data_IF_067446188062
#
_entry.id   IF_067446188062
#
_cell.length_a   1.000
_cell.length_b   1.000
_cell.length_c   1.000
_cell.angle_alpha   90.00
_cell.angle_beta   90.00
_cell.angle_gamma   90.00
#
_symmetry.space_group_name_H-M   'P 1'
#
loop_
_entity.id
_entity.type
_entity.pdbx_description
1 polymer ?
#
# COMPACT_ATOMS: atom_id res chain seq x y z
N UNK A 1 -61.98 -14.36 -9.05
CA UNK A 1 -61.07 -13.59 -8.61
C UNK A 1 -59.77 -13.93 -7.64
N UNK A 2 -59.13 -14.61 -7.89
CA UNK A 2 -58.36 -15.18 -6.82
C UNK A 2 -57.08 -14.24 -6.34
N UNK A 3 -56.48 -14.44 -4.71
CA UNK A 3 -55.81 -13.36 -4.35
C UNK A 3 -54.55 -14.04 -4.81
N UNK A 4 -54.19 -15.19 -5.14
CA UNK A 4 -53.25 -15.66 -6.00
C UNK A 4 -52.77 -14.99 -7.25
N UNK A 5 -53.56 -14.76 -7.84
CA UNK A 5 -53.84 -14.11 -9.06
C UNK A 5 -53.30 -12.52 -9.19
N UNK A 6 -53.72 -11.95 -8.20
CA UNK A 6 -52.97 -10.48 -7.81
C UNK A 6 -51.35 -10.18 -7.29
N UNK A 7 -51.48 -11.49 -6.57
CA UNK A 7 -49.86 -11.54 -6.02
C UNK A 7 -48.75 -12.18 -7.45
N UNK A 8 -49.59 -12.79 -8.44
CA UNK A 8 -48.80 -13.28 -9.38
C UNK A 8 -48.48 -12.08 -10.82
N UNK A 9 -49.40 -10.98 -10.75
CA UNK A 9 -49.48 -9.90 -11.49
C UNK A 9 -49.02 -8.12 -10.72
N UNK A 10 -48.30 -8.32 -9.56
CA UNK A 10 -48.06 -7.00 -9.10
C UNK A 10 -47.01 -7.60 -8.10
N UNK A 11 -47.01 -8.40 -7.51
CA UNK A 11 -46.30 -8.91 -6.40
C UNK A 11 -44.91 -9.73 -6.32
N UNK A 12 -44.90 -10.38 -7.44
CA UNK A 12 -43.54 -10.96 -7.85
C UNK A 12 -42.09 -10.58 -8.44
N UNK A 13 -42.60 -9.28 -9.15
CA UNK A 13 -41.42 -8.08 -9.28
C UNK A 13 -40.82 -7.67 -7.98
N UNK A 14 -41.81 -7.21 -7.27
CA UNK A 14 -41.66 -6.42 -5.78
C UNK A 14 -40.41 -7.26 -5.18
N UNK A 15 -41.04 -8.52 -4.71
CA UNK A 15 -40.10 -9.41 -4.09
C UNK A 15 -38.89 -9.73 -4.55
N UNK A 16 -38.95 -9.84 -6.31
CA UNK A 16 -38.03 -10.40 -6.72
C UNK A 16 -36.49 -9.46 -6.95
N UNK A 17 -36.97 -8.03 -6.74
CA UNK A 17 -36.16 -6.46 -6.52
C UNK A 17 -35.53 -6.80 -5.13
N UNK A 18 -36.71 -7.14 -4.73
CA UNK A 18 -36.25 -6.67 -3.01
C UNK A 18 -35.13 -7.98 -2.14
N UNK A 19 -35.93 -9.58 -2.90
CA UNK A 19 -34.89 -10.43 -2.44
C UNK A 19 -33.44 -9.97 -3.62
N UNK A 20 -33.76 -9.62 -4.62
CA UNK A 20 -32.17 -9.56 -5.39
C UNK A 20 -31.47 -8.18 -4.50
N UNK A 21 -31.80 -7.34 -4.20
CA UNK A 21 -31.52 -6.05 -3.66
C UNK A 21 -30.85 -6.67 -2.27
N UNK A 22 -31.37 -8.04 -1.47
CA UNK A 22 -30.71 -8.01 -0.04
C UNK A 22 -29.76 -8.94 -0.99
N UNK A 23 -29.83 -10.26 -1.68
CA UNK A 23 -28.64 -11.17 -1.99
C UNK A 23 -27.15 -10.23 -2.83
N UNK A 24 -28.12 -8.90 -3.35
CA UNK A 24 -26.89 -8.27 -3.73
C UNK A 24 -26.39 -7.70 -2.50
N UNK A 25 -26.75 -7.05 -1.58
CA UNK A 25 -26.32 -6.47 -0.42
C UNK A 25 -25.54 -7.44 0.42
N UNK A 26 -25.85 -9.05 0.56
CA UNK A 26 -25.13 -9.72 0.99
C UNK A 26 -23.42 -10.07 0.60
N UNK A 27 -23.92 -10.14 -1.18
CA UNK A 27 -22.60 -10.42 -2.07
C UNK A 27 -21.90 -8.88 -1.68
N UNK A 28 -21.98 -7.82 -1.82
CA UNK A 28 -20.93 -6.51 -1.59
C UNK A 28 -20.67 -6.61 0.18
N UNK A 29 -21.41 -7.25 0.60
CA UNK A 29 -20.75 -7.50 1.97
C UNK A 29 -19.68 -8.21 2.72
N UNK A 30 -20.31 -9.26 1.58
CA UNK A 30 -19.22 -10.58 1.49
C UNK A 30 -17.53 -10.30 0.61
N UNK A 31 -17.52 -9.46 -0.30
CA UNK A 31 -16.56 -8.63 -0.77
C UNK A 31 -15.82 -7.61 -0.56
N UNK A 32 -16.25 -6.87 0.87
CA UNK A 32 -15.97 -6.14 1.78
C UNK A 32 -14.78 -7.01 2.73
N UNK A 33 -14.82 -8.35 3.06
CA UNK A 33 -14.25 -8.66 3.79
C UNK A 33 -12.78 -9.10 3.46
N UNK A 34 -12.77 -9.67 2.17
CA UNK A 34 -11.46 -9.82 0.89
C UNK A 34 -10.54 -8.64 0.74
N UNK A 35 -11.48 -7.38 0.51
CA UNK A 35 -10.87 -6.11 0.19
C UNK A 35 -10.44 -5.50 1.04
N UNK A 36 -10.58 -5.63 2.62
CA UNK A 36 -10.57 -5.40 4.05
C UNK A 36 -9.30 -6.49 4.31
N UNK A 37 -9.35 -7.41 4.03
CA UNK A 37 -8.42 -8.74 4.28
C UNK A 37 -6.67 -7.83 3.65
N UNK A 38 -7.11 -7.75 2.22
CA UNK A 38 -6.07 -7.54 0.84
C UNK A 38 -5.16 -6.16 1.63
N UNK A 39 -6.05 -5.15 2.11
CA UNK A 39 -5.79 -3.63 2.48
C UNK A 39 -4.97 -4.17 3.64
N UNK A 40 -4.95 -4.44 4.32
CA UNK A 40 -4.71 -5.27 5.82
C UNK A 40 -2.96 -5.90 5.71
N UNK A 41 -3.61 -6.61 4.80
CA UNK A 41 -2.01 -7.31 4.32
C UNK A 41 -1.07 -6.51 3.34
N UNK A 42 -1.52 -5.81 2.62
CA UNK A 42 -0.33 -4.57 2.00
C UNK A 42 0.29 -3.68 3.43
N UNK A 43 -0.89 -2.69 3.98
CA UNK A 43 -0.39 -2.14 5.18
C UNK A 43 0.95 -2.41 6.18
N UNK A 44 0.88 -4.50 6.17
CA UNK A 44 1.71 -4.94 6.93
C UNK A 44 2.99 -5.08 6.32
N UNK A 45 2.91 -5.44 5.05
CA UNK A 45 4.06 -5.42 4.32
C UNK A 45 4.56 -4.18 3.99
N UNK A 46 3.59 -2.93 3.89
CA UNK A 46 4.73 -2.13 3.81
C UNK A 46 5.22 -1.17 5.46
N UNK A 47 4.47 -1.60 6.18
CA UNK A 47 5.17 -1.22 7.58
C UNK A 47 6.72 -2.14 7.27
N UNK A 48 6.88 -2.96 7.64
CA UNK A 48 8.05 -4.05 7.35
C UNK A 48 9.13 -3.53 6.76
N UNK A 49 8.43 -3.25 5.07
CA UNK A 49 9.67 -2.65 3.77
C UNK A 49 10.30 -1.50 4.49
N UNK A 50 8.88 -0.65 5.02
CA UNK A 50 9.22 0.93 5.67
C UNK A 50 10.39 0.84 7.18
N UNK A 51 10.50 -0.13 7.75
CA UNK A 51 11.12 -0.37 8.95
C UNK A 51 12.74 -0.96 8.63
N UNK A 52 12.52 -1.70 6.99
CA UNK A 52 14.02 -2.27 6.36
C UNK A 52 14.30 -0.99 6.19
N UNK A 53 13.64 -0.56 4.56
CA UNK A 53 14.09 0.89 4.46
C UNK A 53 14.98 1.85 5.56
N UNK A 54 14.50 2.22 6.33
CA UNK A 54 14.72 3.24 7.91
C UNK A 54 15.79 2.76 8.35
N UNK A 55 16.04 1.07 8.56
CA UNK A 55 17.37 0.55 8.92
C UNK A 55 18.47 0.55 8.06
N UNK A 56 18.27 0.23 6.92
CA UNK A 56 19.16 0.83 5.84
C UNK A 56 20.03 2.22 5.52
N UNK A 57 18.56 3.28 5.79
CA UNK A 57 19.49 4.28 5.57
C UNK A 57 20.08 4.94 6.98
N UNK A 58 19.39 4.45 8.07
CA UNK A 58 20.04 4.80 9.71
C UNK A 58 21.40 4.03 9.54
N UNK A 59 21.65 3.28 8.86
CA UNK A 59 22.95 2.51 9.12
C UNK A 59 24.35 3.09 9.38
N UNK A 60 24.96 3.39 9.69
CA UNK A 60 26.51 4.07 10.08
C UNK A 60 27.13 3.27 8.56
N UNK A 61 27.56 4.76 7.95
CA UNK A 61 28.12 4.22 6.50
C UNK A 61 29.13 3.48 7.10
N UNK A 62 29.42 2.64 6.26
CA UNK A 62 30.41 1.38 6.66
C UNK A 62 31.48 0.94 5.46
N UNK A 63 31.70 2.63 4.78
CA UNK A 63 32.88 3.34 3.95
C UNK A 63 33.06 4.36 3.70
N UNK A 64 34.27 4.67 2.88
CA UNK A 64 33.52 6.52 2.28
C UNK A 64 32.62 6.97 1.66
N UNK A 65 31.75 8.18 2.37
CA UNK A 65 30.46 7.92 1.38
C UNK A 65 30.65 8.78 0.46
N UNK A 66 31.76 9.40 0.19
CA UNK A 66 32.32 10.43 -0.58
C UNK A 66 33.02 9.12 -1.71
N UNK A 67 32.21 9.02 -2.64
CA UNK A 67 32.52 8.13 -4.23
C UNK A 67 32.62 9.51 -5.73
N UNK A 68 31.60 10.56 -5.11
CA UNK A 68 31.42 11.72 -6.53
C UNK A 68 33.03 12.58 -5.93
N UNK A 69 33.52 12.98 -5.03
CA UNK A 69 34.80 14.02 -4.45
C UNK A 69 36.16 12.78 -4.96
N UNK A 70 36.83 12.50 -5.73
CA UNK A 70 38.02 12.43 -6.51
C UNK A 70 38.87 13.29 -4.94
N UNK A 71 39.60 12.40 -3.68
CA UNK A 71 40.27 13.47 -2.76
C UNK A 71 41.51 13.89 -3.81
N UNK A 72 41.47 15.33 -3.48
CA UNK A 72 42.52 15.41 -4.03
C UNK A 72 43.53 15.96 -3.07
N UNK A 73 43.49 15.22 -2.28
CA UNK A 73 44.20 15.37 -0.73
C UNK A 73 45.20 14.23 -0.85
N UNK A 74 46.08 13.41 -1.63
CA UNK A 74 47.22 12.94 -2.13
C UNK A 74 48.41 13.58 -2.33
N UNK A 75 48.18 14.73 -3.17
CA UNK A 75 49.38 15.34 -3.91
C UNK A 75 49.66 16.82 -3.67
N UNK A 76 49.53 16.91 -1.69
CA UNK A 76 49.98 18.02 -1.40
C UNK A 76 51.44 17.71 -0.48
N UNK A 77 52.20 17.43 -0.88
CA UNK A 77 54.36 16.81 -0.33
C UNK A 77 54.14 18.17 -1.45
N UNK A 78 55.17 19.38 -0.16
CA UNK A 78 56.05 19.87 -1.04
C UNK A 78 55.50 21.28 -1.69
N UNK A 79 55.19 22.45 -0.92
CA UNK A 79 55.24 23.28 -1.57
C UNK A 79 55.85 24.12 -0.50
N UNK A 80 56.95 24.18 0.23
CA UNK A 80 58.04 24.97 1.20
C UNK A 80 57.84 25.97 0.59
N UNK A 81 57.35 27.07 1.64
CA UNK A 81 56.80 28.87 1.89
C UNK A 81 58.09 28.96 2.53
N UNK A 82 59.00 29.03 1.66
CA UNK A 82 60.52 30.14 1.49
C UNK A 82 59.96 31.61 1.27
N UNK A 83 59.29 32.18 2.45
CA UNK A 83 59.22 33.64 2.92
C UNK A 83 59.07 34.07 4.06
N UNK A 84 60.33 34.72 4.64
CA UNK A 84 60.76 35.14 5.72
C UNK A 84 60.60 36.49 5.39
#
# INVERSE_FOLDING_TARGET
MSVFEVLERRGTWVLLKFTGAVALFLLLHLVRIPLVLIARVLEIVLHRVNGFATRVSTQAPAGPVNQFFHSTQARRGEATNVHA
#
